data_IF_465832423285
#
_entry.id   IF_465832423285
#
_cell.length_a   1.000
_cell.length_b   1.000
_cell.length_c   1.000
_cell.angle_alpha   90.00
_cell.angle_beta   90.00
_cell.angle_gamma   90.00
#
_symmetry.space_group_name_H-M   'P 1'
#
loop_
_entity.id
_entity.type
_entity.pdbx_description
1 polymer ?
#
# COMPACT_ATOMS: atom_id res chain seq x y z
N UNK A 1 65.73 -17.44 23.77
CA UNK A 1 65.49 -18.59 23.35
C UNK A 1 64.10 -19.26 23.64
N UNK A 2 64.10 -19.96 22.02
CA UNK A 2 63.36 -21.23 22.19
C UNK A 2 61.62 -21.15 22.98
N UNK A 3 60.69 -20.70 22.36
CA UNK A 3 60.30 -22.20 21.16
C UNK A 3 59.45 -23.58 22.50
N UNK A 4 58.32 -23.79 22.67
CA UNK A 4 57.28 -24.31 21.61
C UNK A 4 56.15 -24.92 22.48
N UNK A 5 54.84 -24.51 21.22
CA UNK A 5 53.77 -25.47 21.64
C UNK A 5 52.68 -26.28 22.46
N UNK A 6 51.38 -26.26 22.65
CA UNK A 6 50.82 -27.14 21.95
C UNK A 6 48.94 -26.54 21.87
N UNK A 7 48.01 -26.89 20.72
CA UNK A 7 47.41 -26.79 20.18
C UNK A 7 45.80 -27.25 20.62
N UNK A 8 45.06 -26.39 20.50
CA UNK A 8 43.42 -26.78 20.11
C UNK A 8 42.82 -25.85 19.33
N UNK A 9 42.16 -25.50 18.21
CA UNK A 9 41.25 -26.71 17.96
C UNK A 9 40.11 -26.86 17.83
N UNK A 10 38.66 -26.58 17.19
CA UNK A 10 38.20 -25.76 16.05
C UNK A 10 36.88 -25.52 16.67
N UNK A 11 35.93 -24.95 15.29
CA UNK A 11 36.04 -24.56 14.16
C UNK A 11 35.20 -23.78 13.51
N UNK A 12 35.17 -22.48 12.85
CA UNK A 12 34.26 -21.68 12.17
C UNK A 12 34.11 -22.52 10.97
N UNK A 13 32.69 -22.81 10.66
CA UNK A 13 32.16 -23.30 9.65
C UNK A 13 31.46 -22.53 8.48
N UNK A 14 32.23 -22.50 7.90
CA UNK A 14 32.00 -22.11 6.41
C UNK A 14 31.23 -22.92 5.65
N UNK A 15 29.61 -22.72 5.39
CA UNK A 15 28.92 -23.40 4.45
C UNK A 15 28.29 -22.55 3.75
N UNK A 16 28.49 -22.89 2.30
CA UNK A 16 28.31 -22.21 0.52
C UNK A 16 26.94 -22.23 0.73
N UNK A 17 26.02 -21.18 0.62
CA UNK A 17 25.11 -20.30 -0.03
C UNK A 17 24.86 -20.90 -1.44
N UNK A 18 24.12 -21.69 -1.55
CA UNK A 18 23.96 -21.68 -3.69
C UNK A 18 22.56 -21.04 -4.04
N UNK A 19 23.06 -19.69 -4.07
CA UNK A 19 21.89 -18.51 -4.59
C UNK A 19 21.84 -18.87 -6.32
N UNK A 20 20.89 -19.50 -6.47
CA UNK A 20 20.36 -19.81 -8.38
C UNK A 20 19.56 -18.20 -8.28
N UNK A 21 20.12 -16.54 -9.25
CA UNK A 21 19.38 -15.90 -9.36
C UNK A 21 17.99 -16.47 -10.81
N UNK A 22 16.78 -16.35 -10.34
CA UNK A 22 15.60 -16.31 -11.13
C UNK A 22 15.77 -14.92 -11.21
N UNK A 23 16.31 -14.38 -12.44
CA UNK A 23 15.62 -12.88 -12.97
C UNK A 23 14.62 -13.28 -13.11
N UNK A 24 13.91 -12.11 -12.20
CA UNK A 24 12.40 -11.67 -12.40
C UNK A 24 12.71 -10.11 -12.72
N UNK A 25 12.59 -9.63 -14.20
CA UNK A 25 12.58 -8.22 -14.50
C UNK A 25 11.26 -7.91 -14.00
N UNK A 26 11.49 -6.41 -13.13
CA UNK A 26 9.90 -5.69 -13.05
C UNK A 26 9.37 -4.57 -14.26
N UNK A 27 10.13 -5.18 -15.62
CA UNK A 27 9.17 -4.67 -16.90
C UNK A 27 8.73 -5.68 -17.47
N UNK A 28 8.44 -6.83 -17.33
CA UNK A 28 8.51 -7.69 -17.83
C UNK A 28 6.95 -8.25 -18.20
N UNK A 29 5.58 -7.13 -17.12
CA UNK A 29 4.49 -7.67 -16.88
C UNK A 29 3.66 -6.75 -18.42
N UNK A 30 4.06 -5.64 -18.72
CA UNK A 30 3.24 -4.88 -20.16
C UNK A 30 4.06 -4.82 -21.12
N UNK A 31 4.87 -5.60 -21.85
CA UNK A 31 5.34 -6.18 -23.01
C UNK A 31 4.43 -7.42 -23.49
N UNK A 32 4.52 -8.35 -22.44
CA UNK A 32 3.77 -9.21 -22.38
C UNK A 32 2.41 -9.43 -23.36
N UNK A 33 1.57 -8.36 -22.47
CA UNK A 33 0.44 -7.91 -23.14
C UNK A 33 0.07 -6.94 -24.83
N UNK A 34 1.49 -6.67 -24.94
CA UNK A 34 1.93 -5.48 -26.53
C UNK A 34 2.26 -6.44 -27.06
N UNK A 35 2.90 -7.59 -27.13
CA UNK A 35 3.11 -8.25 -28.01
C UNK A 35 2.04 -9.34 -28.01
N UNK A 36 1.10 -9.15 -27.35
CA UNK A 36 -0.20 -10.02 -27.90
C UNK A 36 -1.47 -9.46 -28.75
N UNK A 37 -1.06 -8.12 -28.55
CA UNK A 37 -2.10 -7.34 -29.15
C UNK A 37 -1.43 -6.95 -30.51
N UNK A 38 -0.49 -7.38 -31.19
CA UNK A 38 0.43 -7.06 -32.42
C UNK A 38 0.25 -8.00 -33.44
N UNK A 39 -0.32 -9.21 -32.99
CA UNK A 39 -0.35 -10.18 -33.66
C UNK A 39 -1.50 -10.85 -33.94
N UNK A 40 -2.83 -9.69 -33.92
CA UNK A 40 -4.43 -9.77 -34.78
C UNK A 40 -4.50 -9.01 -35.78
N UNK A 41 -3.51 -8.77 -36.64
CA UNK A 41 -3.78 -8.22 -37.98
C UNK A 41 -3.00 -9.09 -39.23
N UNK A 42 -4.15 -9.27 -39.79
CA UNK A 42 -4.65 -10.32 -41.71
C UNK A 42 -4.40 -11.87 -41.85
N UNK A 43 -5.31 -12.20 -41.60
CA UNK A 43 -5.59 -13.80 -42.28
C UNK A 43 -6.78 -14.43 -42.60
N UNK A 44 -7.57 -13.91 -43.13
CA UNK A 44 -9.50 -14.26 -43.37
C UNK A 44 -8.95 -15.63 -44.44
N UNK A 45 -9.06 -16.82 -43.58
CA UNK A 45 -9.33 -18.13 -44.41
C UNK A 45 -10.77 -18.72 -43.90
N UNK A 46 -11.82 -18.66 -44.50
CA UNK A 46 -12.88 -19.52 -44.47
C UNK A 46 -12.01 -20.89 -44.53
N UNK A 47 -12.55 -21.93 -43.68
CA UNK A 47 -13.01 -23.05 -43.76
C UNK A 47 -13.95 -23.46 -42.90
N UNK A 48 -14.97 -23.82 -43.61
CA UNK A 48 -17.05 -23.99 -42.92
C UNK A 48 -16.58 -25.62 -42.62
N UNK A 49 -16.13 -26.08 -40.79
CA UNK A 49 -16.32 -27.08 -40.38
C UNK A 49 -17.71 -26.73 -39.58
N UNK A 50 -18.85 -27.72 -39.68
CA UNK A 50 -19.81 -27.56 -38.89
C UNK A 50 -19.80 -29.30 -37.57
N UNK A 51 -19.17 -29.17 -36.78
CA UNK A 51 -19.61 -29.95 -35.98
C UNK A 51 -19.38 -29.18 -34.64
N UNK A 52 -20.35 -29.52 -33.44
CA UNK A 52 -19.95 -29.42 -32.09
C UNK A 52 -19.97 -27.61 -31.64
N UNK A 53 -20.86 -27.02 -31.60
CA UNK A 53 -21.12 -25.80 -30.78
C UNK A 53 -21.74 -26.28 -29.74
N UNK A 54 -20.45 -26.55 -28.37
CA UNK A 54 -20.23 -26.25 -27.21
C UNK A 54 -20.64 -25.14 -26.85
N UNK A 55 -21.44 -24.38 -26.55
CA UNK A 55 -22.01 -23.15 -26.10
C UNK A 55 -20.70 -22.70 -25.41
N UNK A 56 -20.11 -21.96 -26.47
CA UNK A 56 -19.27 -20.47 -25.81
C UNK A 56 -19.71 -19.92 -25.36
N UNK A 57 -20.29 -19.78 -24.03
CA UNK A 57 -21.05 -18.78 -22.57
C UNK A 57 -20.07 -17.60 -22.50
N UNK A 58 -20.41 -16.54 -23.19
CA UNK A 58 -19.24 -15.34 -23.43
C UNK A 58 -19.91 -15.10 -21.74
N UNK A 59 -18.95 -16.17 -20.47
CA UNK A 59 -19.12 -15.55 -19.57
C UNK A 59 -19.93 -14.24 -18.93
N UNK A 60 -20.59 -13.76 -18.26
CA UNK A 60 -20.63 -12.08 -18.27
C UNK A 60 -19.56 -12.02 -16.83
N UNK A 61 -18.91 -10.83 -17.45
CA UNK A 61 -17.92 -10.26 -16.78
C UNK A 61 -19.21 -9.53 -14.80
N UNK A 62 -18.44 -9.52 -14.21
CA UNK A 62 -19.17 -9.10 -13.11
C UNK A 62 -18.74 -7.18 -12.40
N UNK A 63 -20.22 -6.91 -12.12
CA UNK A 63 -20.03 -5.21 -11.90
C UNK A 63 -20.01 -5.06 -10.50
N UNK A 64 -19.52 -3.92 -9.72
CA UNK A 64 -19.56 -3.75 -8.50
C UNK A 64 -21.02 -3.65 -7.59
N UNK A 65 -21.44 -4.32 -6.44
CA UNK A 65 -22.48 -4.04 -6.10
C UNK A 65 -22.45 -3.25 -5.75
N UNK A 66 -23.89 -2.30 -6.00
CA UNK A 66 -24.30 -0.82 -5.45
C UNK A 66 -24.75 -1.29 -3.51
N UNK A 67 -23.60 -0.60 -2.55
CA UNK A 67 -23.69 -0.60 -1.19
C UNK A 67 -23.26 0.43 -0.87
N UNK A 68 -23.91 0.99 0.25
CA UNK A 68 -23.28 2.92 1.13
C UNK A 68 -21.94 2.60 1.40
N UNK A 69 -21.32 1.87 1.81
CA UNK A 69 -19.58 1.61 2.29
C UNK A 69 -18.68 0.81 0.85
N UNK A 70 -19.24 0.46 -0.02
CA UNK A 70 -18.50 0.77 -1.16
C UNK A 70 -18.59 1.67 -2.21
N UNK A 71 -17.36 2.39 -2.42
CA UNK A 71 -16.84 3.08 -3.96
C UNK A 71 -16.48 2.49 -4.79
N UNK A 72 -17.23 3.46 -5.99
CA UNK A 72 -16.56 2.89 -7.51
C UNK A 72 -15.66 3.16 -7.56
N UNK A 73 -14.47 2.75 -8.23
CA UNK A 73 -13.28 3.19 -8.96
C UNK A 73 -13.54 3.82 -9.90
N UNK A 74 -13.27 4.51 -10.88
CA UNK A 74 -13.82 5.06 -12.15
C UNK A 74 -12.75 4.28 -13.11
N UNK A 75 -13.37 3.94 -14.06
CA UNK A 75 -12.97 2.97 -14.95
C UNK A 75 -14.25 2.35 -16.19
N UNK A 76 -13.32 1.85 -17.30
CA UNK A 76 -14.60 1.32 -18.55
C UNK A 76 -14.73 -0.07 -17.67
N UNK A 77 -13.79 -1.03 -17.90
CA UNK A 77 -13.64 -2.52 -18.27
C UNK A 77 -13.89 -2.80 -16.69
N UNK A 78 -13.36 -2.29 -15.43
CA UNK A 78 -13.28 -2.52 -13.97
C UNK A 78 -14.96 -2.63 -13.35
N UNK A 79 -16.04 -2.21 -14.16
CA UNK A 79 -17.06 -1.68 -13.67
C UNK A 79 -17.18 -1.38 -11.90
N UNK A 80 -16.43 -0.80 -11.86
CA UNK A 80 -16.42 0.09 -10.15
C UNK A 80 -15.21 -0.84 -9.39
N UNK A 81 -15.12 -2.09 -9.71
CA UNK A 81 -14.00 -2.51 -9.06
C UNK A 81 -12.57 -1.83 -8.59
N UNK A 82 -12.13 -1.82 -7.79
CA UNK A 82 -10.70 -1.65 -7.65
C UNK A 82 -9.51 -1.95 -8.05
N UNK A 83 -9.19 -2.31 -9.45
CA UNK A 83 -8.56 -2.30 -10.00
C UNK A 83 -8.18 -1.47 -11.74
N UNK A 84 -7.43 -1.65 -12.35
CA UNK A 84 -7.02 -0.98 -13.14
C UNK A 84 -8.08 -0.93 -14.40
N UNK A 85 -8.58 0.91 -14.70
CA UNK A 85 -9.72 1.34 -15.42
C UNK A 85 -9.62 -0.03 -17.22
N UNK A 86 -9.05 -0.53 -17.58
CA UNK A 86 -9.10 -1.43 -18.24
C UNK A 86 -8.95 -2.86 -17.82
N UNK A 87 -9.23 -3.07 -17.13
CA UNK A 87 -8.88 -4.69 -16.40
C UNK A 87 -10.45 -5.05 -15.94
N UNK A 88 -11.12 -6.27 -16.56
CA UNK A 88 -12.49 -6.98 -16.01
C UNK A 88 -12.25 -7.56 -15.23
N UNK A 89 -13.38 -7.69 -14.37
CA UNK A 89 -13.49 -8.23 -13.48
C UNK A 89 -14.59 -9.68 -14.01
N UNK A 90 -13.81 -10.69 -14.58
CA UNK A 90 -14.22 -11.92 -15.20
C UNK A 90 -14.63 -13.01 -14.34
N UNK A 91 -15.12 -13.92 -15.02
CA UNK A 91 -15.67 -15.03 -13.89
C UNK A 91 -14.64 -15.94 -13.78
N UNK A 92 -14.54 -16.17 -12.54
CA UNK A 92 -13.72 -16.89 -11.92
C UNK A 92 -12.65 -16.26 -11.38
N UNK A 93 -12.70 -15.00 -11.37
CA UNK A 93 -11.94 -13.91 -10.58
C UNK A 93 -11.94 -13.45 -9.72
N UNK A 94 -11.03 -12.78 -8.34
CA UNK A 94 -11.18 -12.16 -7.24
C UNK A 94 -11.69 -11.22 -8.01
N UNK A 95 -12.04 -10.04 -7.37
CA UNK A 95 -12.23 -9.02 -8.27
C UNK A 95 -12.24 -7.82 -6.51
N UNK A 96 -11.27 -6.71 -6.21
CA UNK A 96 -10.54 -6.51 -5.60
C UNK A 96 -11.81 -5.11 -5.15
N UNK A 97 -12.02 -4.52 -4.38
CA UNK A 97 -12.99 -3.24 -4.04
C UNK A 97 -12.59 -2.22 -3.46
N UNK A 98 -13.10 -0.79 -3.39
CA UNK A 98 -13.05 0.36 -2.23
C UNK A 98 -14.09 0.30 -1.32
N UNK A 99 -13.17 0.50 -0.11
CA UNK A 99 -14.04 0.60 1.04
C UNK A 99 -14.13 2.39 1.29
N UNK A 100 -15.13 2.63 1.60
CA UNK A 100 -15.74 4.62 2.20
C UNK A 100 -14.23 4.50 3.37
N UNK A 101 -13.52 5.86 3.09
CA UNK A 101 -13.01 6.16 3.93
C UNK A 101 -12.38 5.74 4.94
N UNK A 102 -11.58 5.11 5.84
CA UNK A 102 -11.57 4.94 7.31
C UNK A 102 -11.91 3.20 7.39
N UNK A 103 -12.31 2.60 6.56
CA UNK A 103 -12.69 1.11 6.57
C UNK A 103 -11.57 0.41 5.59
N UNK A 104 -11.71 -0.98 5.46
CA UNK A 104 -10.78 -1.85 5.22
C UNK A 104 -11.90 -2.82 4.18
N UNK A 105 -11.30 -3.67 3.35
CA UNK A 105 -12.17 -4.81 2.42
C UNK A 105 -11.87 -5.92 3.70
N UNK A 106 -13.21 -6.73 3.65
CA UNK A 106 -13.50 -8.02 4.36
C UNK A 106 -13.90 -9.17 3.78
N UNK A 107 -13.09 -8.47 2.31
CA UNK A 107 -13.65 -10.15 1.26
C UNK A 107 -12.40 -10.21 0.47
N UNK A 108 -12.21 -11.66 0.48
CA UNK A 108 -10.74 -12.13 -0.01
C UNK A 108 -10.69 -14.03 -0.41
N UNK A 109 -10.05 -14.94 -0.93
CA UNK A 109 -9.98 -15.88 -1.02
C UNK A 109 -9.48 -16.41 0.57
N UNK A 110 -10.31 -17.03 0.99
CA UNK A 110 -10.20 -18.17 2.13
C UNK A 110 -8.72 -18.53 1.90
N UNK A 111 -8.01 -18.16 3.06
CA UNK A 111 -7.33 -19.38 3.17
C UNK A 111 -5.55 -18.16 2.50
N UNK A 112 -6.14 -17.25 1.46
CA UNK A 112 -4.82 -16.55 0.85
C UNK A 112 -3.62 -16.04 1.98
N UNK A 113 -2.61 -15.75 1.53
CA UNK A 113 -1.48 -15.34 2.05
C UNK A 113 -0.61 -14.13 1.59
N UNK A 114 0.16 -13.36 2.34
CA UNK A 114 0.51 -12.67 1.55
C UNK A 114 1.93 -13.14 0.72
N UNK A 115 1.46 -14.09 -0.55
CA UNK A 115 2.22 -14.40 -1.02
C UNK A 115 2.07 -14.72 -2.66
N UNK A 116 2.90 -14.28 -3.78
CA UNK A 116 1.97 -14.21 -4.92
C UNK A 116 1.99 -15.89 -5.18
N UNK A 117 0.62 -16.11 -6.03
CA UNK A 117 -0.43 -15.50 -6.59
C UNK A 117 -1.79 -15.32 -5.54
N UNK A 118 -1.38 -15.55 -4.33
CA UNK A 118 -2.47 -15.47 -3.02
C UNK A 118 -2.53 -14.14 -3.07
N UNK A 119 -2.15 -13.30 -2.86
CA UNK A 119 -1.81 -11.86 -2.88
C UNK A 119 -2.80 -10.75 -3.55
N UNK A 120 -3.19 -11.50 -4.56
CA UNK A 120 -3.49 -10.63 -6.16
C UNK A 120 -5.03 -11.39 -5.62
N UNK A 121 -5.70 -12.31 -4.73
CA UNK A 121 -6.98 -12.78 -4.74
C UNK A 121 -7.87 -11.91 -3.61
N UNK A 122 -8.18 -10.70 -3.76
CA UNK A 122 -8.98 -9.92 -2.75
C UNK A 122 -10.39 -9.31 -2.98
N UNK A 123 -11.05 -9.15 -2.36
CA UNK A 123 -12.71 -8.76 -2.77
C UNK A 123 -13.85 -10.14 -3.03
N UNK A 124 -14.38 -9.37 -3.89
CA UNK A 124 -15.60 -10.30 -4.35
C UNK A 124 -15.12 -11.38 -5.15
N UNK A 125 -15.50 -12.82 -5.54
CA UNK A 125 -15.64 -13.97 -6.50
C UNK A 125 -16.79 -13.63 -7.31
N UNK A 126 -16.18 -13.39 -8.79
CA UNK A 126 -17.18 -13.64 -9.69
C UNK A 126 -17.74 -14.97 -9.93
N UNK A 127 -18.76 -15.06 -10.60
CA UNK A 127 -19.79 -15.95 -10.33
C UNK A 127 -20.53 -16.09 -11.97
N UNK A 128 -20.15 -16.37 -12.89
CA UNK A 128 -21.46 -15.83 -14.23
C UNK A 128 -21.90 -14.83 -14.48
N UNK A 129 -20.74 -13.48 -13.76
CA UNK A 129 -21.90 -12.54 -14.09
C UNK A 129 -22.42 -11.94 -12.50
N UNK A 130 -22.25 -12.46 -11.19
CA UNK A 130 -22.88 -12.48 -10.31
C UNK A 130 -21.43 -12.37 -8.88
N UNK A 131 -20.92 -11.05 -8.49
CA UNK A 131 -19.99 -10.66 -7.62
C UNK A 131 -20.67 -11.33 -5.99
N UNK A 132 -19.66 -12.60 -5.98
CA UNK A 132 -20.25 -13.53 -4.25
C UNK A 132 -19.20 -13.15 -3.48
N UNK A 133 -19.73 -12.77 -2.29
CA UNK A 133 -18.73 -12.83 -1.02
C UNK A 133 -18.19 -13.97 -0.44
N UNK A 134 -17.40 -14.01 -0.71
CA UNK A 134 -16.33 -15.23 -0.26
C UNK A 134 -16.57 -15.98 1.34
N UNK A 135 -16.94 -14.58 2.28
CA UNK A 135 -17.51 -15.07 3.43
C UNK A 135 -18.97 -14.64 3.43
N UNK A 136 -19.78 -15.09 3.75
CA UNK A 136 -21.29 -15.15 2.98
C UNK A 136 -22.05 -14.02 4.52
N UNK A 137 -21.17 -14.42 5.71
CA UNK A 137 -21.50 -13.88 7.32
C UNK A 137 -21.06 -12.74 7.47
N UNK A 138 -19.69 -12.17 6.71
CA UNK A 138 -18.74 -10.94 7.09
C UNK A 138 -19.46 -9.47 5.72
N UNK A 139 -19.34 -8.45 6.84
CA UNK A 139 -19.62 -7.34 6.06
C UNK A 139 -18.62 -7.58 4.34
N UNK A 140 -19.27 -6.21 3.45
CA UNK A 140 -18.12 -5.45 2.41
C UNK A 140 -16.89 -5.28 3.35
N UNK A 141 -17.06 -4.42 4.01
CA UNK A 141 -16.30 -3.49 4.56
C UNK A 141 -16.48 -3.41 6.20
N UNK A 142 -15.10 -3.16 6.48
CA UNK A 142 -15.15 -3.07 8.13
C UNK A 142 -14.67 -1.80 8.50
N UNK A 143 -14.12 -1.43 9.82
CA UNK A 143 -13.82 -0.10 10.05
C UNK A 143 -12.23 -0.58 10.59
N UNK A 144 -11.22 0.36 10.12
CA UNK A 144 -10.22 0.27 10.87
C UNK A 144 -10.01 0.54 12.26
N UNK A 145 -9.09 1.04 12.58
CA UNK A 145 -9.18 0.77 14.39
C UNK A 145 -9.36 2.53 14.58
N UNK A 146 -9.09 3.42 13.92
CA UNK A 146 -9.01 4.49 13.93
C UNK A 146 -8.32 5.63 14.41
N UNK A 147 -7.27 4.65 14.82
CA UNK A 147 -6.17 5.22 15.49
C UNK A 147 -5.17 6.38 14.68
N UNK A 148 -5.68 7.04 13.24
CA UNK A 148 -4.92 7.90 12.16
C UNK A 148 -6.20 9.02 11.56
N UNK A 149 -6.20 10.12 11.80
CA UNK A 149 -6.30 10.96 10.52
C UNK A 149 -5.48 11.72 10.37
N UNK A 150 -6.00 12.36 8.90
CA UNK A 150 -5.17 13.30 8.41
C UNK A 150 -5.79 14.65 8.62
N UNK A 151 -5.08 15.94 8.46
CA UNK A 151 -5.44 17.00 9.16
C UNK A 151 -4.73 17.86 7.67
N UNK A 152 -5.59 18.03 7.07
CA UNK A 152 -5.14 19.01 5.47
C UNK A 152 -5.41 20.83 6.07
N UNK A 153 -4.40 21.35 6.23
CA UNK A 153 -3.93 22.56 5.95
C UNK A 153 -3.45 23.42 5.31
N UNK A 154 -3.59 23.04 4.17
CA UNK A 154 -3.32 23.65 2.65
C UNK A 154 -4.12 24.39 2.06
N UNK A 155 -5.47 24.36 2.91
CA UNK A 155 -6.74 25.05 1.83
C UNK A 155 -7.19 24.81 0.65
N UNK A 156 -6.58 23.43 0.04
CA UNK A 156 -6.97 23.03 -0.98
C UNK A 156 -7.18 21.36 -1.44
N UNK A 157 -8.01 20.69 -1.86
CA UNK A 157 -8.08 19.16 -1.38
C UNK A 157 -7.00 18.88 -2.09
N UNK A 158 -6.64 17.68 -1.10
CA UNK A 158 -5.50 16.57 -1.20
C UNK A 158 -6.07 15.37 -0.94
N UNK A 159 -5.50 14.52 -2.20
CA UNK A 159 -6.13 13.38 -1.77
C UNK A 159 -5.12 12.18 -1.47
N UNK A 160 -5.20 11.17 -0.43
CA UNK A 160 -4.84 9.90 -0.38
C UNK A 160 -5.29 9.05 -0.78
N UNK A 161 -4.39 8.23 -1.78
CA UNK A 161 -4.71 6.99 -2.90
C UNK A 161 -4.26 5.33 -1.54
N UNK A 162 -5.32 4.84 -0.99
CA UNK A 162 -4.80 3.60 -0.86
C UNK A 162 -5.06 2.55 -1.94
N UNK A 163 -3.53 1.61 -1.61
CA UNK A 163 -3.14 0.69 -2.39
C UNK A 163 -4.15 -0.62 -2.08
N UNK A 164 -4.65 -1.35 -3.34
CA UNK A 164 -5.35 -2.62 -3.26
C UNK A 164 -4.82 -3.66 -2.54
N UNK A 165 -5.23 -3.79 -1.50
CA UNK A 165 -4.03 -5.02 -0.78
C UNK A 165 -5.37 -5.98 0.01
N UNK A 166 -5.42 -7.10 0.09
CA UNK A 166 -5.39 -7.84 -1.10
C UNK A 166 -5.51 -7.33 -2.26
N UNK A 167 -4.99 -7.92 -3.67
CA UNK A 167 -5.01 -7.27 -4.55
C UNK A 167 -3.86 -6.95 -5.43
N UNK A 168 -3.82 -6.62 -6.41
CA UNK A 168 -2.55 -5.86 -7.43
C UNK A 168 -1.96 -4.65 -6.91
N UNK A 169 -1.99 -4.05 -5.72
CA UNK A 169 -1.46 -3.25 -4.94
C UNK A 169 -1.64 -2.08 -5.93
N UNK A 170 -2.26 -1.79 -6.55
CA UNK A 170 -2.55 -0.52 -7.46
C UNK A 170 -3.13 0.63 -6.30
N UNK A 171 -2.82 2.03 -6.16
CA UNK A 171 -3.30 2.92 -5.63
C UNK A 171 -4.68 3.76 -5.85
N UNK A 172 -5.51 3.08 -6.16
CA UNK A 172 -6.45 3.34 -6.74
C UNK A 172 -7.96 3.82 -5.49
N UNK A 173 -7.36 3.11 -4.07
CA UNK A 173 -8.91 3.48 -3.46
C UNK A 173 -8.59 5.07 -2.80
N UNK A 174 -10.16 5.62 -2.74
CA UNK A 174 -9.94 7.10 -3.25
C UNK A 174 -10.19 7.41 -1.70
N UNK A 175 -9.27 8.70 -1.20
CA UNK A 175 -9.80 9.23 -0.50
C UNK A 175 -9.69 10.72 -0.47
N UNK A 176 -10.46 11.76 -0.68
CA UNK A 176 -10.63 13.37 -0.63
C UNK A 176 -10.15 13.70 0.79
N UNK A 177 -9.75 14.83 0.84
CA UNK A 177 -9.52 15.50 2.75
C UNK A 177 -9.33 17.14 2.18
N UNK A 178 -10.59 17.45 2.78
CA UNK A 178 -10.62 19.35 2.33
C UNK A 178 -10.35 19.68 3.77
N UNK A 179 -11.11 18.78 5.10
CA UNK A 179 -10.23 19.80 6.64
C UNK A 179 -9.74 18.39 6.78
N UNK A 180 -10.92 17.24 7.87
CA UNK A 180 -10.17 16.08 8.50
C UNK A 180 -10.86 15.09 8.10
N UNK A 181 -10.08 13.98 7.68
CA UNK A 181 -10.42 12.58 7.56
C UNK A 181 -10.27 11.42 8.39
N UNK A 182 -10.35 10.59 8.99
CA UNK A 182 -9.92 9.26 9.19
C UNK A 182 -9.83 8.21 8.04
N UNK A 183 -8.54 7.83 8.09
CA UNK A 183 -8.13 7.27 7.05
C UNK A 183 -7.83 5.72 7.45
N UNK A 184 -7.96 4.80 6.77
CA UNK A 184 -7.95 3.13 7.21
C UNK A 184 -6.96 2.85 7.96
N UNK A 185 -6.81 2.66 9.18
CA UNK A 185 -5.84 1.42 9.64
C UNK A 185 -5.83 -0.01 10.31
N UNK A 186 -5.27 -0.94 9.50
CA UNK A 186 -5.73 -2.20 9.78
C UNK A 186 -5.05 -2.67 10.75
N UNK A 187 -6.24 -3.68 11.69
CA UNK A 187 -5.59 -4.19 13.08
C UNK A 187 -5.13 -5.57 12.57
N UNK A 188 -4.85 -6.68 13.73
CA UNK A 188 -4.74 -7.86 12.92
C UNK A 188 -5.61 -8.71 13.07
N UNK A 189 -6.44 -8.64 12.85
CA UNK A 189 -7.93 -9.10 12.31
C UNK A 189 -8.23 -9.11 10.61
N UNK A 190 -7.26 -7.99 10.20
CA UNK A 190 -6.95 -7.88 8.65
C UNK A 190 -6.07 -9.08 7.90
N UNK A 191 -6.49 -8.95 6.83
CA UNK A 191 -5.69 -9.70 5.70
C UNK A 191 -4.07 -10.26 5.80
N UNK A 192 -4.11 -11.19 6.58
CA UNK A 192 -2.65 -11.69 6.75
C UNK A 192 -1.94 -10.88 7.55
N UNK A 193 -2.34 -9.57 8.68
CA UNK A 193 -2.11 -8.97 9.55
C UNK A 193 -1.32 -7.67 8.44
N UNK A 194 -2.03 -7.34 7.29
CA UNK A 194 -1.14 -6.62 6.88
C UNK A 194 -1.27 -4.84 6.63
N UNK A 195 -0.74 -4.02 6.57
CA UNK A 195 -0.93 -2.54 6.98
C UNK A 195 -1.66 -2.15 5.30
N UNK A 196 -2.05 -0.77 5.94
CA UNK A 196 -2.45 0.23 4.64
C UNK A 196 -1.28 0.83 4.30
N UNK A 197 -1.32 1.55 2.89
CA UNK A 197 0.07 2.35 2.58
C UNK A 197 -1.14 3.00 1.92
N UNK A 198 -0.56 4.61 1.33
CA UNK A 198 -1.28 5.42 0.70
C UNK A 198 -0.24 6.14 -0.49
N UNK A 199 -0.44 6.51 -1.06
CA UNK A 199 0.04 8.09 -1.97
C UNK A 199 -0.62 9.09 -1.59
N UNK A 200 0.37 10.31 -1.44
CA UNK A 200 -0.28 11.37 -1.29
C UNK A 200 -0.50 12.53 -1.95
N UNK A 201 -0.96 12.90 -2.93
CA UNK A 201 -1.08 13.72 -3.88
C UNK A 201 -1.13 15.34 -3.36
N UNK A 202 -0.22 16.32 -4.70
CA UNK A 202 -0.36 17.73 -4.46
C UNK A 202 -1.42 18.59 -3.95
N UNK A 203 -1.63 19.38 -3.27
CA UNK A 203 -2.50 19.85 -2.87
C UNK A 203 -3.19 20.88 -4.17
N UNK A 204 -4.62 20.67 -4.35
CA UNK A 204 -5.40 20.90 -5.41
C UNK A 204 -5.97 19.48 -6.08
N UNK A 205 -4.95 18.28 -6.13
CA UNK A 205 -5.51 17.25 -7.15
C UNK A 205 -6.48 16.43 -6.06
N UNK A 206 -8.05 16.38 -6.69
CA UNK A 206 -8.66 14.90 -6.20
C UNK A 206 -8.32 13.61 -6.53
N UNK A 207 -8.91 12.93 -5.95
CA UNK A 207 -9.18 11.14 -5.74
C UNK A 207 -9.29 11.19 -7.01
N UNK A 208 -10.25 12.08 -7.84
CA UNK A 208 -10.41 11.23 -9.27
C UNK A 208 -9.20 11.59 -10.26
N UNK A 209 -8.54 12.65 -10.01
CA UNK A 209 -7.42 13.03 -10.70
C UNK A 209 -5.72 12.01 -10.17
N UNK A 210 -6.00 12.07 -8.85
CA UNK A 210 -4.85 11.66 -8.40
C UNK A 210 -4.65 9.97 -8.12
N UNK A 211 -5.63 9.27 -7.97
CA UNK A 211 -5.86 8.34 -7.91
C UNK A 211 -6.08 7.26 -9.15
N UNK A 212 -4.79 7.60 -9.72
CA UNK A 212 -4.81 6.81 -11.09
C UNK A 212 -3.34 6.44 -11.68
N UNK A 213 -2.92 5.36 -12.56
CA UNK A 213 -1.98 5.31 -12.76
C UNK A 213 -1.27 6.20 -13.33
N UNK A 214 -0.49 7.22 -13.14
CA UNK A 214 0.33 8.49 -13.79
C UNK A 214 1.39 7.98 -14.72
N UNK A 215 2.14 8.89 -14.79
CA UNK A 215 3.26 8.83 -15.66
C UNK A 215 4.48 10.28 -15.08
N UNK A 216 5.72 9.87 -15.50
CA UNK A 216 6.75 10.76 -14.63
C UNK A 216 7.01 12.32 -15.08
N UNK A 217 5.77 12.74 -16.03
CA UNK A 217 5.17 13.75 -16.17
C UNK A 217 4.81 14.87 -15.23
N UNK A 218 4.30 13.93 -13.99
CA UNK A 218 3.39 15.10 -13.01
C UNK A 218 3.23 14.49 -12.07
N UNK A 219 3.79 14.95 -10.83
CA UNK A 219 4.07 13.80 -9.03
C UNK A 219 2.34 14.09 -8.86
N UNK A 220 1.88 13.00 -9.64
CA UNK A 220 0.26 12.59 -8.96
C UNK A 220 0.19 10.59 -8.98
N UNK A 221 -0.69 10.26 -8.47
CA UNK A 221 -0.50 9.10 -8.38
C UNK A 221 0.65 8.11 -7.98
N UNK A 222 1.23 7.24 -8.71
CA UNK A 222 2.04 6.51 -8.02
C UNK A 222 3.79 7.24 -8.44
N UNK A 223 3.61 8.22 -9.10
CA UNK A 223 4.85 9.52 -8.94
C UNK A 223 4.24 10.76 -8.21
N UNK A 224 2.99 10.37 -6.94
CA UNK A 224 3.22 11.31 -6.03
C UNK A 224 4.36 11.49 -5.41
N UNK A 225 4.35 13.11 -4.44
CA UNK A 225 5.86 13.05 -3.60
C UNK A 225 6.20 11.89 -2.77
N UNK A 226 4.97 11.39 -1.84
CA UNK A 226 4.97 11.00 -0.23
C UNK A 226 4.05 10.01 -0.43
N UNK A 227 4.21 8.85 0.45
CA UNK A 227 3.54 8.03 0.86
C UNK A 227 3.32 8.01 2.46
N UNK A 228 2.34 7.31 2.84
CA UNK A 228 2.28 7.30 4.37
C UNK A 228 1.65 5.33 4.25
N UNK A 229 1.92 4.73 5.53
CA UNK A 229 1.72 3.56 5.79
C UNK A 229 0.89 3.61 7.32
N UNK A 230 0.33 2.87 7.66
CA UNK A 230 0.14 2.21 9.02
C UNK A 230 -0.93 1.10 9.43
N UNK A 231 -0.53 0.51 10.77
CA UNK A 231 -0.97 -0.39 11.39
C UNK A 231 -1.39 -0.67 12.64
N UNK A 232 -2.35 -1.24 13.13
CA UNK A 232 -2.29 -1.34 14.60
C UNK A 232 -1.97 -3.15 14.75
N UNK A 233 -0.52 -3.15 15.66
CA UNK A 233 -0.24 -4.62 16.00
C UNK A 233 -0.98 -5.00 17.45
N UNK A 234 -1.03 -6.35 17.90
CA UNK A 234 -1.76 -6.88 18.74
C UNK A 234 -1.94 -6.62 20.37
N UNK A 235 -0.67 -5.51 20.42
CA UNK A 235 -0.58 -4.54 22.22
C UNK A 235 -1.22 -3.64 21.62
N UNK A 236 -1.99 -2.88 20.52
CA UNK A 236 -2.68 -2.47 20.49
C UNK A 236 -1.85 -0.96 19.72
N UNK A 237 -0.64 -1.09 19.71
CA UNK A 237 -0.01 0.28 19.34
C UNK A 237 -0.23 0.37 18.11
N UNK A 238 -0.06 1.68 17.41
CA UNK A 238 -0.44 1.60 15.85
C UNK A 238 1.26 2.30 15.50
N UNK A 239 1.44 1.84 14.34
CA UNK A 239 3.15 2.41 13.81
C UNK A 239 2.26 3.15 12.42
N UNK A 240 3.00 4.47 12.48
CA UNK A 240 2.55 5.04 11.30
C UNK A 240 3.54 5.56 10.99
N UNK A 241 3.83 5.41 9.54
CA UNK A 241 5.07 5.83 8.46
C UNK A 241 4.51 7.07 7.78
N UNK A 242 5.59 8.05 7.57
CA UNK A 242 5.39 8.74 6.54
C UNK A 242 6.85 8.58 5.81
N UNK A 243 6.80 8.75 4.52
CA UNK A 243 8.08 8.96 3.62
C UNK A 243 8.03 9.85 2.59
N UNK A 244 9.22 9.89 1.81
CA UNK A 244 9.33 10.55 0.40
C UNK A 244 9.23 8.72 -0.63
N UNK A 245 8.08 9.13 -1.79
CA UNK A 245 8.03 8.10 -2.77
C UNK A 245 9.50 7.97 -3.27
N UNK A 246 10.03 6.87 -3.79
CA UNK A 246 11.06 5.93 -4.23
C UNK A 246 10.64 6.58 -5.88
N UNK A 247 9.68 6.55 -6.21
CA UNK A 247 9.67 6.57 -7.41
C UNK A 247 9.57 8.04 -8.16
N UNK A 248 8.98 9.31 -7.04
CA UNK A 248 9.16 10.23 -7.06
C UNK A 248 10.87 10.79 -7.23
N UNK A 249 11.65 10.78 -6.02
CA UNK A 249 12.94 10.52 -5.66
C UNK A 249 14.01 9.98 -6.90
N UNK A 250 13.46 8.88 -7.69
CA UNK A 250 14.39 8.35 -8.52
C UNK A 250 13.79 8.96 -9.85
N UNK A 251 13.37 10.50 -9.94
CA UNK A 251 12.90 10.56 -11.44
C UNK A 251 13.45 11.95 -11.54
N UNK A 252 13.08 12.59 -12.52
CA UNK A 252 13.12 14.18 -13.07
C UNK A 252 11.88 14.82 -11.81
N UNK A 253 11.09 14.64 -11.51
CA UNK A 253 10.05 15.15 -10.59
C UNK A 253 10.92 15.84 -9.83
N UNK A 254 11.55 15.14 -8.85
CA UNK A 254 12.54 15.63 -7.80
C UNK A 254 13.28 17.21 -7.78
N UNK A 255 13.63 17.23 -8.68
CA UNK A 255 14.35 18.58 -9.55
C UNK A 255 13.52 20.11 -9.15
N UNK A 256 12.31 19.49 -8.97
CA UNK A 256 11.13 20.86 -8.31
C UNK A 256 10.67 20.15 -7.36
N UNK A 257 10.96 20.98 -6.05
CA UNK A 257 10.38 20.14 -4.93
C UNK A 257 8.89 20.29 -4.52
N UNK A 258 8.13 20.00 -3.83
CA UNK A 258 6.85 20.03 -3.54
C UNK A 258 6.46 21.17 -2.90
N UNK A 259 5.51 22.08 -2.81
CA UNK A 259 5.28 23.38 -2.05
C UNK A 259 4.41 23.32 -0.46
N UNK A 260 4.36 21.67 -0.44
CA UNK A 260 3.86 21.27 0.92
C UNK A 260 4.79 20.31 1.42
N UNK A 261 4.45 20.29 2.77
CA UNK A 261 4.59 18.56 3.68
C UNK A 261 3.77 18.29 4.20
N UNK A 262 4.33 16.89 5.14
CA UNK A 262 3.68 16.49 6.04
C UNK A 262 4.21 15.95 7.14
N UNK A 263 4.02 15.57 8.39
CA UNK A 263 4.03 15.64 9.45
C UNK A 263 3.32 14.78 10.16
N UNK A 264 3.43 13.62 11.71
CA UNK A 264 2.99 13.08 12.46
C UNK A 264 2.69 13.92 13.96
N UNK A 265 1.60 14.67 14.18
CA UNK A 265 1.43 14.75 15.52
C UNK A 265 0.34 13.80 16.22
N UNK A 266 0.73 13.67 17.71
CA UNK A 266 -0.30 13.42 18.37
C UNK A 266 -0.70 14.45 19.33
N UNK A 267 -2.44 14.27 19.44
CA UNK A 267 -2.81 15.32 19.90
C UNK A 267 -2.99 15.32 21.29
N UNK A 268 -3.16 13.92 22.14
CA UNK A 268 -2.75 13.38 23.20
C UNK A 268 -1.52 13.16 24.18
N UNK A 269 -0.66 13.75 22.94
CA UNK A 269 1.13 13.43 23.34
C UNK A 269 1.37 12.36 23.57
N UNK A 270 3.01 11.81 23.91
CA UNK A 270 3.20 10.70 24.10
C UNK A 270 3.45 9.26 23.37
N UNK A 271 3.55 9.72 22.00
CA UNK A 271 4.03 9.01 21.16
C UNK A 271 5.60 8.71 20.81
N UNK A 272 5.94 7.66 20.46
CA UNK A 272 7.42 7.68 20.29
C UNK A 272 8.04 7.82 19.05
N UNK A 273 9.35 8.45 18.85
CA UNK A 273 9.26 8.61 17.38
C UNK A 273 9.22 10.30 16.79
N UNK A 274 8.89 10.91 17.51
CA UNK A 274 8.31 12.52 17.35
C UNK A 274 9.57 13.33 17.63
N UNK A 275 10.05 14.15 17.30
CA UNK A 275 9.42 14.84 15.38
C UNK A 275 9.55 13.75 14.36
N UNK A 276 8.55 13.97 13.36
CA UNK A 276 8.54 12.93 12.20
C UNK A 276 7.77 14.16 11.38
N UNK A 277 8.69 14.39 10.56
CA UNK A 277 8.49 15.40 9.54
C UNK A 277 9.11 15.70 8.53
N UNK A 278 8.03 16.14 7.47
CA UNK A 278 8.91 15.87 5.77
C UNK A 278 8.22 17.51 5.40
N UNK A 279 9.37 18.30 5.57
CA UNK A 279 9.51 19.40 5.02
C UNK A 279 10.96 19.81 3.68
N UNK A 280 10.15 19.72 2.57
CA UNK A 280 11.40 20.03 1.42
C UNK A 280 11.54 21.56 1.35
N UNK A 281 11.60 22.77 2.26
CA UNK A 281 11.77 23.78 2.37
C UNK A 281 12.86 23.97 3.11
N UNK A 282 13.19 23.03 4.03
CA UNK A 282 13.99 22.87 4.89
C UNK A 282 15.00 21.84 5.14
N UNK A 283 14.37 21.03 4.87
CA UNK A 283 14.93 18.99 5.30
C UNK A 283 15.54 18.97 3.21
N UNK A 284 15.06 19.40 2.71
CA UNK A 284 15.50 19.43 0.86
C UNK A 284 14.92 18.63 0.48
N UNK A 285 15.21 18.26 -0.60
CA UNK A 285 14.79 16.75 -1.01
C UNK A 285 15.24 15.73 -0.63
N UNK A 286 14.02 14.31 -0.66
CA UNK A 286 14.24 13.34 0.38
C UNK A 286 14.61 13.43 1.37
N UNK A 287 14.80 14.67 2.24
CA UNK A 287 15.03 14.67 3.65
C UNK A 287 13.82 14.71 4.29
N UNK A 288 14.10 14.13 5.75
CA UNK A 288 13.30 13.67 7.05
C UNK A 288 13.89 14.38 7.94
N UNK A 289 12.74 14.88 9.06
CA UNK A 289 13.50 15.50 10.48
C UNK A 289 12.75 14.49 11.38
N UNK A 290 13.82 13.74 11.82
CA UNK A 290 12.83 12.92 12.97
C UNK A 290 14.14 12.08 13.58
N UNK A 291 14.53 11.91 14.31
CA UNK A 291 15.57 10.89 15.31
C UNK A 291 15.66 9.69 15.11
N UNK A 292 14.31 9.34 14.39
CA UNK A 292 14.22 7.85 13.99
C UNK A 292 14.21 7.27 12.73
N UNK A 293 14.93 8.41 11.95
CA UNK A 293 14.28 8.15 10.68
C UNK A 293 15.89 7.48 10.23
N UNK A 294 15.47 6.58 8.60
CA UNK A 294 16.20 5.73 8.01
C UNK A 294 15.70 5.86 6.58
N UNK A 295 16.76 5.11 5.80
CA UNK A 295 16.36 4.90 4.52
C UNK A 295 15.61 3.84 3.81
N UNK A 296 14.56 3.47 3.30
CA UNK A 296 14.26 2.83 2.74
C UNK A 296 14.38 2.17 1.36
N UNK A 297 13.81 1.29 0.82
CA UNK A 297 13.84 0.75 -0.82
C UNK A 297 13.79 2.52 -1.59
N UNK A 298 14.59 2.48 -2.63
CA UNK A 298 14.66 3.61 -4.24
C UNK A 298 15.02 4.42 -3.13
N UNK A 299 15.94 4.29 -1.91
CA UNK A 299 17.20 5.21 -1.51
C UNK A 299 16.08 6.60 -0.62
N UNK A 300 14.52 6.17 -0.62
CA UNK A 300 13.38 7.48 -0.27
C UNK A 300 13.78 7.09 1.27
N UNK A 301 14.16 8.55 1.73
CA UNK A 301 14.01 8.63 3.47
C UNK A 301 12.60 8.74 4.09
N UNK A 302 12.68 8.12 5.05
CA UNK A 302 11.09 7.80 6.33
C UNK A 302 11.69 8.29 7.27
N UNK A 303 10.17 8.19 8.55
CA UNK A 303 10.71 8.14 9.78
C UNK A 303 9.09 7.66 10.16
N UNK A 304 8.83 6.65 11.37
CA UNK A 304 8.39 5.73 12.21
C UNK A 304 7.47 6.33 13.48
N UNK A 305 6.08 6.47 13.88
CA UNK A 305 6.17 7.15 14.65
C UNK A 305 5.24 5.47 15.70
N UNK A 306 5.60 5.33 17.20
CA UNK A 306 4.57 4.39 17.53
C UNK A 306 3.41 5.24 18.36
N UNK A 307 2.51 5.34 18.25
CA UNK A 307 1.06 5.73 18.77
C UNK A 307 0.75 4.52 20.19
N UNK A 308 0.80 4.69 21.46
CA UNK A 308 0.39 3.97 22.39
C UNK A 308 -1.20 3.66 22.15
N UNK A 309 -1.05 1.97 22.63
CA UNK A 309 -2.77 1.67 22.90
C UNK A 309 -3.42 2.93 23.54
N UNK A 310 -5.01 2.88 22.66
CA UNK A 310 -6.20 4.06 23.00
C UNK A 310 -6.02 5.33 22.59
N UNK A 311 -4.62 6.01 22.06
CA UNK A 311 -4.10 7.37 21.49
C UNK A 311 -4.15 7.69 20.51
N UNK A 312 -4.35 8.54 19.41
CA UNK A 312 -4.35 9.17 18.02
C UNK A 312 -3.15 9.88 17.58
N UNK A 313 -3.13 9.47 16.52
CA UNK A 313 -2.26 10.61 15.45
C UNK A 313 -2.51 11.59 14.39
N UNK A 314 -2.42 12.27 13.91
CA UNK A 314 -2.51 13.03 12.70
C UNK A 314 -1.89 13.02 11.79
N UNK A 315 -1.85 12.94 10.60
CA UNK A 315 -0.81 13.15 9.88
C UNK A 315 -1.44 14.50 8.96
N UNK A 316 -0.53 15.44 9.50
CA UNK A 316 -0.85 16.78 9.12
C UNK A 316 -0.34 17.54 7.83
N UNK A 317 -1.29 17.65 7.15
CA UNK A 317 -0.33 18.12 5.41
C UNK A 317 -0.39 20.07 5.87
N UNK A 318 0.54 20.40 4.95
CA UNK A 318 1.07 21.84 5.36
C UNK A 318 1.93 22.29 4.61
N UNK A 319 1.40 23.81 4.31
CA UNK A 319 2.39 24.80 2.89
C UNK A 319 3.67 25.09 3.55
N UNK A 320 4.42 24.80 2.80
CA UNK A 320 6.07 24.81 3.27
C UNK A 320 6.58 26.29 3.59
N UNK A 321 5.64 27.63 3.35
CA UNK A 321 5.55 28.78 3.56
C UNK A 321 5.45 29.22 4.79
N UNK A 322 4.49 27.85 5.27
CA UNK A 322 3.76 28.35 6.95
C UNK A 322 2.40 29.51 6.83
N UNK A 323 1.92 29.10 5.45
CA UNK A 323 0.74 30.02 5.37
C UNK A 323 -0.78 28.58 6.05
N UNK A 324 -1.60 29.04 6.81
CA UNK A 324 -2.37 28.35 6.98
C UNK A 324 -3.63 28.29 6.10
N UNK A 325 -4.29 27.36 5.25
CA UNK A 325 -5.35 27.52 4.56
C UNK A 325 -6.86 27.00 5.74
N UNK A 326 -7.72 27.79 5.01
CA UNK A 326 -9.06 27.36 5.63
C UNK A 326 -9.94 25.84 5.10
N UNK A 327 -11.03 25.16 5.67
CA UNK A 327 -11.00 24.35 4.51
C UNK A 327 -11.39 24.45 3.12
N UNK A 328 -10.82 23.45 3.07
CA UNK A 328 -10.99 23.45 1.30
C UNK A 328 -12.64 23.13 0.67
N UNK A 329 -12.86 24.12 -0.41
CA UNK A 329 -14.33 23.68 -1.06
C UNK A 329 -14.56 22.09 -1.87
N UNK A 330 -15.60 21.59 -1.47
CA UNK A 330 -15.70 20.11 -1.42
C UNK A 330 -15.62 19.80 -2.94
N UNK A 331 -15.08 19.29 -3.59
CA UNK A 331 -15.04 19.10 -5.18
C UNK A 331 -16.53 18.45 -5.76
N UNK A 332 -17.35 19.32 -6.72
CA UNK A 332 -18.09 18.84 -7.47
C UNK A 332 -18.63 17.80 -7.53
N UNK A 333 -19.66 16.93 -6.66
CA UNK A 333 -20.32 15.58 -6.87
C UNK A 333 -20.57 15.48 -8.21
N UNK A 334 -20.08 14.56 -8.92
CA UNK A 334 -20.49 13.92 -10.17
C UNK A 334 -21.46 13.08 -9.71
N UNK A 335 -22.53 13.19 -10.27
CA UNK A 335 -23.96 11.96 -10.03
C UNK A 335 -24.32 11.69 -8.56
N UNK A 336 -25.10 12.81 -8.17
CA UNK A 336 -26.47 12.16 -7.22
C UNK A 336 -27.28 11.73 -8.18
N UNK A 337 -27.69 10.22 -7.83
CA UNK A 337 -28.68 9.54 -8.31
C UNK A 337 -30.41 10.47 -8.75
N UNK A 338 -30.84 10.38 -9.71
CA UNK A 338 -32.22 11.42 -9.87
C UNK A 338 -33.42 11.14 -8.59
N UNK A 339 -34.07 12.14 -7.84
CA UNK A 339 -34.93 11.41 -7.05
C UNK A 339 -35.85 10.44 -8.01
N UNK A 340 -36.02 9.80 -7.02
CA UNK A 340 -37.52 8.48 -7.29
C UNK A 340 -38.66 9.34 -8.23
N UNK A 341 -39.08 9.05 -9.25
CA UNK A 341 -39.81 9.43 -9.81
C UNK A 341 -41.76 9.04 -8.75
N UNK A 342 -41.99 9.62 -7.99
CA UNK A 342 -43.06 9.72 -6.77
C UNK A 342 -44.31 9.65 -8.00
N UNK A 343 -45.12 8.20 -8.57
CA UNK A 343 -46.27 8.22 -9.04
C UNK A 343 -47.34 8.37 -7.53
N UNK A 344 -48.07 9.82 -8.27
CA UNK A 344 -49.20 10.39 -7.42
C UNK A 344 -50.28 9.16 -7.14
N UNK A 345 -50.14 8.52 -5.94
CA UNK A 345 -52.02 7.78 -6.14
C UNK A 345 -52.09 8.77 -4.54
N UNK A 346 -53.43 9.33 -5.26
CA UNK A 346 -54.66 10.24 -4.17
C UNK A 346 -54.36 9.38 -2.47
N UNK A 347 -54.96 10.23 -1.93
CA UNK A 347 -55.21 9.69 -0.37
C UNK A 347 -56.75 9.56 -0.40
N UNK A 348 -57.05 8.26 0.40
CA UNK A 348 -58.31 7.67 0.87
C UNK A 348 -58.47 8.02 2.29
N UNK A 349 -59.42 8.70 2.73
CA UNK A 349 -59.24 9.12 4.23
C UNK A 349 -60.23 7.57 5.25
N UNK A 350 -59.60 7.28 6.05
CA UNK A 350 -60.26 7.01 7.29
C UNK A 350 -59.86 7.36 8.54
N UNK A 351 -60.90 7.85 9.19
CA UNK A 351 -60.69 8.82 10.63
C UNK A 351 -60.04 7.55 11.75
N UNK A 352 -59.60 7.95 12.84
CA UNK A 352 -59.92 7.82 14.23
C UNK A 352 -59.61 6.87 14.96
N UNK A 353 -58.57 6.21 15.86
CA UNK A 353 -59.18 6.88 17.22
C UNK A 353 -57.80 6.92 18.10
N UNK A 354 -58.05 8.29 19.24
CA UNK A 354 -56.85 8.41 19.62
C UNK A 354 -57.30 7.84 21.39
N UNK A 355 -56.00 7.48 22.12
CA UNK A 355 -56.25 7.20 23.46
C UNK A 355 -54.72 7.54 24.17
N UNK A 356 -54.89 8.14 25.05
CA UNK A 356 -54.27 8.85 25.66
C UNK A 356 -53.93 7.93 27.43
N UNK A 357 -52.60 8.16 27.80
CA UNK A 357 -52.54 7.97 29.21
C UNK A 357 -50.82 8.33 29.40
N UNK A 358 -50.25 9.26 30.00
CA UNK A 358 -50.47 9.96 30.77
C UNK A 358 -49.43 9.28 32.24
N UNK A 359 -48.50 9.93 32.61
CA UNK A 359 -47.18 9.73 33.91
C UNK A 359 -47.60 9.46 35.40
N UNK A 360 -46.54 8.53 35.93
CA UNK A 360 -45.66 8.44 37.00
C UNK A 360 -44.92 7.68 37.26
N UNK A 361 -43.48 8.60 37.39
CA UNK A 361 -42.96 9.43 38.85
C UNK A 361 -42.33 7.95 39.75
N UNK A 362 -41.34 8.89 40.70
CA UNK A 362 -41.28 8.51 41.61
C UNK A 362 -39.66 7.59 41.63
N UNK A 363 -38.54 7.47 41.80
CA UNK A 363 -37.63 7.81 42.89
C UNK A 363 -36.76 6.55 43.54
N UNK A 364 -35.79 6.58 44.15
CA UNK A 364 -34.83 7.03 44.73
C UNK A 364 -33.12 6.42 45.01
N UNK A 365 -32.75 6.78 45.40
CA UNK A 365 -31.26 6.35 46.11
C UNK A 365 -30.80 4.96 46.30
N UNK A 366 -29.70 4.41 46.88
CA UNK A 366 -28.27 5.00 47.45
C UNK A 366 -27.55 3.71 47.31
N UNK A 367 -26.29 3.95 47.08
CA UNK A 367 -25.02 4.29 48.01
C UNK A 367 -24.23 2.85 48.50
N UNK A 368 -22.84 2.84 48.63
CA UNK A 368 -22.10 1.85 49.25
C UNK A 368 -20.90 1.23 48.37
N UNK A 369 -19.81 1.25 47.91
CA UNK A 369 -18.77 1.57 48.96
C UNK A 369 -17.89 0.52 49.27
N UNK A 370 -16.66 0.10 49.13
CA UNK A 370 -16.18 -0.25 50.08
C UNK A 370 -14.76 -0.41 48.96
N UNK A 371 -12.97 0.24 49.14
CA UNK A 371 -11.91 0.66 49.13
C UNK A 371 -11.26 -0.83 49.65
N UNK A 372 -9.54 -1.12 49.01
CA UNK A 372 -8.79 -0.71 49.41
C UNK A 372 -7.04 -1.50 49.03
N UNK A 373 -6.40 -0.70 48.96
CA UNK A 373 -4.90 -0.83 49.24
C UNK A 373 -4.02 -1.88 48.26
N UNK A 374 -3.55 -1.35 47.69
CA UNK A 374 -1.98 -1.30 47.56
C UNK A 374 -0.56 -2.57 46.99
N UNK A 375 0.15 -2.43 46.42
CA UNK A 375 1.69 -2.99 46.82
C UNK A 375 2.64 -2.96 45.07
N UNK A 376 3.72 -1.81 45.94
CA UNK A 376 4.89 -1.36 45.23
C UNK A 376 5.72 -2.53 44.48
N UNK A 377 6.61 -2.69 43.26
CA UNK A 377 7.61 -3.12 43.24
C UNK A 377 7.44 -2.40 41.33
N UNK A 378 8.45 -1.75 41.43
CA UNK A 378 9.39 -1.47 39.75
C UNK A 378 10.82 -3.19 39.89
N UNK A 379 10.62 -3.14 38.69
CA UNK A 379 12.27 -2.84 38.14
C UNK A 379 12.53 -2.29 36.94
N UNK A 380 14.00 -2.09 36.65
CA UNK A 380 14.76 -0.94 35.73
C UNK A 380 15.24 -2.42 34.95
N UNK A 381 15.27 -1.37 33.91
CA UNK A 381 16.65 -2.30 32.73
C UNK A 381 16.17 -2.81 31.59
N UNK A 382 16.68 -1.97 30.39
CA UNK A 382 17.30 -2.72 28.94
C UNK A 382 16.02 -2.51 27.78
N UNK A 383 16.87 -2.20 26.47
CA UNK A 383 16.29 -1.75 25.37
C UNK A 383 15.76 -2.71 24.80
N UNK A 384 14.66 -3.22 24.67
CA UNK A 384 13.39 -4.08 23.53
C UNK A 384 14.25 -3.61 22.21
N UNK A 385 14.55 -4.53 21.88
CA UNK A 385 15.11 -4.42 20.11
C UNK A 385 13.78 -4.42 19.24
N UNK A 386 13.66 -4.02 18.28
CA UNK A 386 12.33 -3.38 17.50
C UNK A 386 12.05 -4.80 16.39
N UNK A 387 11.00 -5.39 16.63
CA UNK A 387 10.95 -5.93 15.56
C UNK A 387 9.87 -5.11 14.97
N UNK A 388 10.43 -4.28 13.78
CA UNK A 388 8.63 -3.15 13.22
C UNK A 388 8.41 -3.52 12.52
N UNK A 389 6.78 -3.64 12.79
CA UNK A 389 5.90 -4.48 11.61
C UNK A 389 6.22 -4.43 10.25
N UNK A 390 6.13 -5.48 9.59
CA UNK A 390 6.45 -5.65 8.64
C UNK A 390 6.01 -5.02 7.39
N UNK A 391 6.85 -3.87 7.07
CA UNK A 391 6.68 -3.02 5.67
C UNK A 391 7.30 -3.76 4.58
N UNK A 392 7.16 -4.71 3.27
CA UNK A 392 8.06 -5.33 2.92
C UNK A 392 7.75 -4.94 1.34
N UNK A 393 8.91 -4.11 1.48
CA UNK A 393 9.43 -3.21 0.29
C UNK A 393 10.38 -4.39 -0.28
N UNK A 394 9.80 -4.81 -1.64
CA UNK A 394 10.98 -5.65 -1.73
C UNK A 394 12.46 -5.72 -2.29
N UNK A 395 13.80 -5.97 -1.91
CA UNK A 395 14.76 -5.86 -2.11
C UNK A 395 15.55 -6.38 -3.55
N UNK A 396 15.81 -5.46 -4.12
CA UNK A 396 16.73 -5.90 -5.26
C UNK A 396 18.66 -5.22 -4.80
N UNK A 397 19.78 -5.52 -4.49
CA UNK A 397 20.74 -5.37 -4.14
C UNK A 397 21.07 -4.59 -5.64
N UNK A 398 22.23 -3.43 -5.61
CA UNK A 398 23.11 -3.67 -7.19
C UNK A 398 24.48 -3.49 -6.26
N UNK A 399 25.64 -3.98 -5.85
CA UNK A 399 26.84 -3.67 -5.25
C UNK A 399 27.58 -2.95 -6.32
N UNK A 400 27.84 -1.42 -6.17
CA UNK A 400 28.86 -0.79 -7.34
C UNK A 400 29.94 -0.81 -6.63
N UNK A 401 31.13 -1.42 -7.28
CA UNK A 401 32.21 -1.58 -6.55
C UNK A 401 33.38 -0.04 -6.93
N UNK A 402 33.32 0.76 -6.10
CA UNK A 402 34.38 1.98 -6.11
C UNK A 402 35.62 1.63 -5.26
N UNK A 403 36.53 1.41 -6.29
CA UNK A 403 38.15 1.39 -6.11
C UNK A 403 38.86 2.74 -5.60
N UNK A 404 39.18 3.00 -4.49
CA UNK A 404 40.00 4.20 -3.76
C UNK A 404 40.78 5.12 -4.57
N UNK A 405 41.10 6.54 -4.53
CA UNK A 405 41.72 7.19 -5.07
C UNK A 405 42.12 7.80 -4.07
N UNK A 406 43.40 8.22 -3.63
CA UNK A 406 43.88 9.41 -2.71
C UNK A 406 45.24 9.80 -3.10
N UNK A 407 45.24 11.67 -3.33
CA UNK A 407 45.47 12.14 -2.78
C UNK A 407 46.96 12.73 -3.55
N UNK A 408 46.58 14.54 -3.91
CA UNK A 408 47.88 15.42 -4.37
C UNK A 408 48.56 15.53 -5.33
N UNK A 409 48.25 16.53 -6.21
CA UNK A 409 48.71 17.53 -7.25
C UNK A 409 49.96 18.12 -6.76
N UNK A 410 50.64 19.19 -7.71
CA UNK A 410 50.81 19.14 -9.25
C UNK A 410 51.82 19.38 -9.66
N UNK A 411 51.67 19.59 -11.24
CA UNK A 411 52.70 20.48 -12.33
C UNK A 411 53.59 20.39 -13.36
N UNK A 412 52.54 20.26 -14.19
CA UNK A 412 53.59 21.24 -15.40
C UNK A 412 53.85 19.88 -16.65
N UNK A 413 53.47 20.09 -17.71
CA UNK A 413 54.04 20.25 -18.87
C UNK A 413 54.85 19.25 -20.23
N UNK A 414 54.72 18.76 -20.79
CA UNK A 414 55.00 18.71 -22.07
C UNK A 414 55.72 17.23 -23.06
N UNK A 415 55.60 16.98 -23.71
CA UNK A 415 55.88 16.06 -24.75
C UNK A 415 56.37 14.90 -24.72
N UNK A 416 56.10 13.51 -25.74
CA UNK A 416 56.03 13.79 -27.04
C UNK A 416 56.46 12.31 -27.76
N UNK A 417 55.83 11.55 -29.08
CA UNK A 417 56.13 10.77 -29.74
C UNK A 417 56.05 9.62 -28.93
N UNK A 418 56.05 8.29 -29.60
CA UNK A 418 55.19 8.40 -30.91
C UNK A 418 54.97 6.26 -31.05
N UNK A 419 54.72 6.34 -32.42
CA UNK A 419 54.84 5.25 -32.81
C UNK A 419 54.15 3.68 -32.42
N UNK A 420 52.67 3.35 -33.59
CA UNK A 420 52.11 2.24 -33.70
C UNK A 420 53.01 0.92 -34.16
N UNK A 421 52.52 -0.03 -34.73
CA UNK A 421 51.49 -0.77 -34.40
C UNK A 421 51.06 -2.37 -34.06
N UNK A 422 49.70 -2.79 -34.76
CA UNK A 422 49.18 -3.32 -35.91
C UNK A 422 48.40 -4.56 -34.95
N UNK A 423 47.11 -4.55 -35.25
CA UNK A 423 45.96 -5.20 -36.13
C UNK A 423 45.62 -6.60 -35.17
N UNK A 424 44.80 -7.04 -34.91
CA UNK A 424 43.26 -7.05 -35.80
C UNK A 424 42.54 -7.63 -35.13
N UNK A 425 40.68 -6.64 -35.92
CA UNK A 425 39.41 -7.50 -35.96
C UNK A 425 39.21 -8.72 -36.40
N UNK A 426 38.26 -9.49 -35.98
CA UNK A 426 37.03 -9.01 -36.07
C UNK A 426 35.97 -10.35 -35.54
N UNK A 427 34.63 -10.63 -35.29
CA UNK A 427 33.06 -11.22 -35.96
C UNK A 427 32.90 -12.41 -35.54
N UNK A 428 32.27 -13.10 -35.04
CA UNK A 428 30.31 -12.84 -35.10
C UNK A 428 29.65 -14.00 -34.65
N UNK A 429 28.53 -13.65 -33.91
CA UNK A 429 27.13 -15.02 -33.94
C UNK A 429 27.16 -16.10 -33.49
N UNK A 430 26.31 -16.32 -33.02
CA UNK A 430 25.80 -18.14 -32.81
C UNK A 430 24.31 -18.23 -31.89
N UNK A 431 23.33 -17.90 -31.52
CA UNK A 431 22.58 -18.37 -30.61
C UNK A 431 22.00 -20.14 -30.57
N UNK A 432 21.79 -21.07 -29.41
CA UNK A 432 20.73 -22.24 -29.43
C UNK A 432 20.29 -22.10 -28.26
N UNK A 433 19.01 -22.40 -28.48
CA UNK A 433 17.69 -22.81 -27.22
C UNK A 433 18.10 -24.38 -26.72
N UNK A 434 17.57 -24.45 -25.65
CA UNK A 434 16.96 -26.14 -25.34
C UNK A 434 15.99 -26.17 -23.95
N UNK A 435 15.02 -26.54 -24.24
CA UNK A 435 13.80 -26.48 -23.11
C UNK A 435 13.81 -28.11 -22.70
N UNK A 436 13.32 -27.73 -21.21
CA UNK A 436 13.04 -29.88 -20.94
C UNK A 436 12.66 -29.37 -18.86
N UNK A 437 11.75 -30.47 -19.00
CA UNK A 437 10.97 -30.54 -17.98
C UNK A 437 11.42 -31.39 -16.54
N UNK A 438 10.57 -31.40 -15.36
CA UNK A 438 10.27 -32.47 -14.51
C UNK A 438 10.73 -32.32 -12.99
N UNK A 439 9.12 -31.77 -12.27
CA UNK A 439 8.74 -32.92 -11.59
C UNK A 439 9.48 -33.38 -10.30
N UNK A 440 9.06 -33.45 -8.96
CA UNK A 440 9.04 -34.20 -7.43
C UNK A 440 9.27 -33.62 -6.89
N UNK A 441 8.70 -34.06 -6.09
CA UNK A 441 9.23 -34.22 -4.03
C UNK A 441 8.08 -33.02 -3.17
N UNK A 442 6.62 -34.16 -2.64
CA UNK A 442 6.02 -34.07 -1.40
C UNK A 442 6.51 -34.61 -0.41
N UNK A 443 6.43 -33.87 0.34
CA UNK A 443 5.90 -34.54 2.27
C UNK A 443 7.07 -34.34 3.40
N UNK A 444 6.10 -33.25 4.39
CA UNK A 444 6.45 -33.48 5.44
C UNK A 444 7.57 -32.69 6.40
N UNK A 445 6.80 -31.78 6.97
CA UNK A 445 7.63 -31.48 8.64
C UNK A 445 6.21 -31.19 9.35
N UNK A 446 6.52 -32.14 10.64
CA UNK A 446 5.24 -31.74 11.33
C UNK A 446 6.62 -31.80 12.91
N UNK A 447 6.63 -30.94 13.97
CA UNK A 447 6.63 -31.06 15.08
C UNK A 447 8.27 -30.75 15.46
N UNK A 448 8.64 -29.67 16.41
CA UNK A 448 9.10 -29.07 17.18
C UNK A 448 9.00 -27.66 17.72
N UNK A 449 7.78 -27.49 18.79
CA UNK A 449 7.42 -26.55 19.95
C UNK A 449 8.28 -27.29 21.04
N UNK A 450 9.03 -26.36 21.77
CA UNK A 450 9.46 -26.69 23.49
C UNK A 450 10.98 -27.04 22.88
N UNK A 451 11.89 -25.55 23.25
CA UNK A 451 13.23 -25.34 24.01
C UNK A 451 13.52 -23.77 22.82
N UNK A 452 13.86 -23.18 23.92
CA UNK A 452 14.03 -22.84 25.28
C UNK A 452 13.60 -21.33 25.48
N UNK A 453 13.47 -20.96 27.12
CA UNK A 453 13.24 -19.94 27.48
C UNK A 453 13.11 -18.46 26.76
#
# INVERSE_FOLDING_TARGET
MRLTTLQAALGSASLFLSAHPVSATTHGHRHAHEQLARRHAHGHHHNRDTTNASTLEKRAGCSLPSHPDLIPVPGAMNSGFAMAGDVSCDHGKYCPYACAPGKVMAQWQPNSRYVYPESMNGGLKCNNGVAEKPFPDEPYCVDGTGAVQVVNKVGKIVSFCQTVLPGDEAMVIPTDITNTRTIAVPGISYWDKTAAHYYINPPGVSATEGCIWGTESKPIGNWSPYVAGANTVANGDTYVKIAWNPMFVGCSLKDTPPNFGIRIECPGGGCNGLPCSINPSTDGNNGVNSPVKATGVGNADFCVVTVPSGKTANIVVFNVDGSEGGPAPAPPSSVAPPPPSSTKQAPTSTSTSSSSSKASSTSSSDSESSDSSSSSKTPSTRPNYFPGGIFHENSTSSEDHSSHGSTKAPTANTSATGTAPLSSTSQSDGAVDQSGSAIAGLIVALVAAAALY
#
